data_IF_576752932959
#
_entry.id   IF_576752932959
#
_cell.length_a   1.000
_cell.length_b   1.000
_cell.length_c   1.000
_cell.angle_alpha   90.00
_cell.angle_beta   90.00
_cell.angle_gamma   90.00
#
_symmetry.space_group_name_H-M   'P 1'
#
loop_
_entity.id
_entity.type
_entity.pdbx_description
1 polymer ?
#
# COMPACT_ATOMS: atom_id res chain seq x y z
N UNK A 1 27.21 -28.63 -2.44
CA UNK A 1 25.49 -28.26 -2.02
C UNK A 1 25.25 -28.45 -0.44
N UNK A 2 25.47 -27.50 0.35
CA UNK A 2 25.28 -27.26 1.71
C UNK A 2 23.92 -26.05 1.25
N UNK A 3 22.78 -25.99 1.33
CA UNK A 3 21.66 -24.41 1.58
C UNK A 3 22.04 -23.86 0.47
N UNK A 4 20.77 -24.22 -0.57
CA UNK A 4 20.61 -23.40 -1.52
C UNK A 4 19.98 -22.41 -1.66
N UNK A 5 20.60 -20.70 -0.19
CA UNK A 5 20.08 -19.71 -0.41
C UNK A 5 21.31 -18.38 -0.77
N UNK A 6 20.75 -17.75 -2.58
CA UNK A 6 22.22 -17.46 -3.33
C UNK A 6 22.62 -16.19 -2.28
N UNK A 7 21.58 -15.56 -1.09
CA UNK A 7 21.98 -14.59 -0.21
C UNK A 7 21.23 -14.41 0.97
N UNK A 8 21.33 -14.90 1.96
CA UNK A 8 20.87 -15.39 3.17
C UNK A 8 20.35 -13.93 3.83
N UNK A 9 21.19 -12.90 3.84
CA UNK A 9 20.44 -11.48 4.40
C UNK A 9 19.48 -10.56 3.43
N UNK A 10 19.43 -11.50 2.11
CA UNK A 10 18.89 -10.59 1.37
C UNK A 10 17.40 -11.28 1.48
N UNK A 11 17.31 -12.46 2.23
CA UNK A 11 15.82 -13.40 3.09
C UNK A 11 15.45 -12.63 4.07
N UNK A 12 16.28 -12.49 5.02
CA UNK A 12 16.18 -11.80 6.12
C UNK A 12 15.31 -10.48 6.22
N UNK A 13 15.97 -9.93 5.15
CA UNK A 13 15.73 -8.18 5.01
C UNK A 13 13.64 -8.42 4.26
N UNK A 14 14.14 -9.32 3.54
CA UNK A 14 12.20 -9.45 2.71
C UNK A 14 12.02 -9.98 3.69
N UNK A 15 11.99 -10.79 4.25
CA UNK A 15 11.17 -11.84 5.50
C UNK A 15 11.14 -10.41 6.49
N UNK A 16 11.52 -9.67 7.26
CA UNK A 16 11.55 -8.47 8.26
C UNK A 16 10.41 -7.71 7.43
N UNK A 17 10.69 -7.01 5.86
CA UNK A 17 9.27 -6.16 5.39
C UNK A 17 7.98 -6.78 5.41
N UNK A 18 8.22 -7.98 5.12
CA UNK A 18 6.58 -8.70 5.08
C UNK A 18 5.85 -9.05 7.05
N UNK A 19 7.24 -9.25 7.95
CA UNK A 19 6.77 -8.99 9.32
C UNK A 19 6.34 -7.91 9.57
N UNK A 20 7.08 -6.77 9.60
CA UNK A 20 6.41 -5.32 9.90
C UNK A 20 5.18 -5.00 9.82
N UNK A 21 5.35 -5.67 8.45
CA UNK A 21 3.88 -5.26 8.15
C UNK A 21 2.66 -6.02 8.74
N UNK A 22 2.69 -7.18 9.41
CA UNK A 22 1.48 -7.87 9.77
C UNK A 22 2.16 -7.44 11.47
N UNK A 23 3.09 -7.16 11.86
CA UNK A 23 3.47 -6.52 13.36
C UNK A 23 2.39 -4.93 12.80
N UNK A 24 3.04 -3.89 12.10
CA UNK A 24 2.63 -2.83 12.68
C UNK A 24 0.48 -3.25 12.79
N UNK A 25 -0.28 -4.21 11.74
CA UNK A 25 -1.34 -4.65 11.94
C UNK A 25 -2.44 -5.13 13.08
N UNK A 26 -0.84 -5.81 13.84
CA UNK A 26 -1.34 -6.51 14.79
C UNK A 26 -1.27 -5.51 16.10
N UNK A 27 -0.15 -4.79 15.87
CA UNK A 27 0.12 -3.41 17.68
C UNK A 27 -1.29 -2.74 17.47
N UNK A 28 -1.19 -2.44 15.78
CA UNK A 28 -3.05 -1.68 15.91
C UNK A 28 -4.41 -2.23 16.23
N UNK A 29 -4.18 -3.58 16.07
CA UNK A 29 -5.53 -4.26 16.29
C UNK A 29 -5.45 -4.53 18.03
N UNK A 30 -4.30 -4.66 18.58
CA UNK A 30 -3.91 -4.36 19.96
C UNK A 30 -4.34 -3.52 20.49
N UNK A 31 -3.88 -2.15 19.98
CA UNK A 31 -4.08 -0.95 20.85
C UNK A 31 -5.71 -0.60 20.39
N UNK A 32 -5.96 -1.06 20.03
CA UNK A 32 -7.90 -0.90 20.11
C UNK A 32 -8.32 -1.51 20.91
N UNK A 33 -8.47 -3.10 20.28
CA UNK A 33 -9.25 -4.10 20.83
C UNK A 33 -8.45 -4.52 22.50
N UNK A 34 -7.30 -4.58 22.63
CA UNK A 34 -6.63 -5.21 23.86
C UNK A 34 -7.23 -3.94 24.85
N UNK A 35 -6.57 -2.16 24.48
CA UNK A 35 -6.74 -1.33 25.56
C UNK A 35 -8.21 -0.60 25.72
N UNK A 36 -8.62 -0.52 24.36
CA UNK A 36 -10.16 0.13 24.00
C UNK A 36 -11.44 -0.61 24.14
N UNK A 37 -11.03 -1.87 24.45
CA UNK A 37 -12.40 -3.07 24.20
C UNK A 37 -13.03 -2.50 22.70
N UNK A 38 -12.67 -2.29 21.64
CA UNK A 38 -13.34 -1.88 20.52
C UNK A 38 -13.02 -2.85 19.37
N UNK A 39 -13.96 -3.85 19.01
CA UNK A 39 -13.38 -5.13 18.10
C UNK A 39 -13.44 -4.18 16.82
N UNK A 40 -12.35 -3.91 16.30
CA UNK A 40 -12.27 -3.40 14.94
C UNK A 40 -11.71 -4.27 13.86
N UNK A 41 -12.40 -5.62 13.13
CA UNK A 41 -12.27 -6.36 12.25
C UNK A 41 -11.94 -5.92 10.84
N UNK A 42 -12.44 -4.26 10.95
CA UNK A 42 -12.46 -3.99 9.74
C UNK A 42 -11.33 -2.83 8.89
N UNK A 43 -10.20 -3.34 9.89
CA UNK A 43 -8.72 -3.33 9.86
C UNK A 43 -8.11 -2.98 8.04
N UNK A 44 -8.32 -3.75 7.61
CA UNK A 44 -8.17 -4.42 6.15
C UNK A 44 -9.39 -2.93 5.29
N UNK A 45 -10.09 -2.62 5.76
CA UNK A 45 -10.86 -1.47 4.93
C UNK A 45 -9.90 -0.11 5.02
N UNK A 46 -8.84 0.57 5.88
CA UNK A 46 -8.14 1.05 5.97
C UNK A 46 -6.68 0.70 5.74
N UNK A 47 -6.48 0.08 5.54
CA UNK A 47 -5.10 -0.46 4.96
C UNK A 47 -5.13 -0.06 3.51
N UNK A 48 -6.36 -1.37 2.89
CA UNK A 48 -6.43 -1.19 1.44
C UNK A 48 -6.65 -0.15 0.76
N UNK A 49 -7.51 0.75 1.69
CA UNK A 49 -7.91 1.88 0.79
C UNK A 49 -6.69 2.52 0.70
N UNK A 50 -5.73 2.78 1.54
CA UNK A 50 -4.87 3.62 1.73
C UNK A 50 -3.62 2.71 0.05
N UNK A 51 -3.45 1.68 0.44
CA UNK A 51 -2.73 0.67 -0.87
C UNK A 51 -3.44 0.83 -2.44
N UNK A 52 -4.61 1.30 -2.12
CA UNK A 52 -5.08 1.40 -3.48
C UNK A 52 -5.09 2.55 -4.14
N UNK A 53 -5.25 3.81 -3.16
CA UNK A 53 -5.20 4.89 -3.97
C UNK A 53 -3.72 4.72 -3.74
N UNK A 54 -2.61 4.66 -3.34
CA UNK A 54 -1.04 4.60 -3.50
C UNK A 54 -0.94 4.05 -4.80
N UNK A 55 -1.35 3.06 -4.88
CA UNK A 55 -0.85 1.82 -5.63
C UNK A 55 -2.10 2.64 -7.51
N UNK A 56 -2.88 2.75 -7.10
CA UNK A 56 -3.87 3.45 -8.55
C UNK A 56 -3.12 4.87 -8.59
N UNK A 57 -2.46 5.93 -8.11
CA UNK A 57 -2.16 7.30 -8.18
C UNK A 57 -1.03 7.33 -8.74
N UNK A 58 -0.08 6.65 -7.98
CA UNK A 58 1.71 6.60 -8.20
C UNK A 58 2.15 6.84 -9.50
N UNK A 59 2.17 5.66 -10.43
CA UNK A 59 2.32 5.43 -11.72
C UNK A 59 1.54 6.70 -12.74
N UNK A 60 -0.16 7.02 -12.18
CA UNK A 60 -0.47 7.65 -13.00
C UNK A 60 -0.45 9.74 -13.20
N UNK A 61 0.00 9.81 -11.67
CA UNK A 61 0.48 10.90 -11.37
C UNK A 61 1.51 11.30 -12.34
N UNK A 62 2.50 10.47 -12.20
CA UNK A 62 4.38 10.32 -12.53
C UNK A 62 4.03 10.48 -14.46
N UNK A 63 3.03 9.64 -14.90
CA UNK A 63 3.09 9.70 -16.06
C UNK A 63 2.76 10.97 -16.43
N UNK A 64 1.56 11.81 -15.49
CA UNK A 64 0.64 12.82 -16.22
C UNK A 64 1.99 14.02 -16.21
N UNK A 65 2.71 14.20 -15.13
CA UNK A 65 3.78 15.00 -14.89
C UNK A 65 4.88 14.58 -16.49
N UNK A 66 5.18 13.74 -17.02
CA UNK A 66 5.40 13.55 -17.99
C UNK A 66 5.27 13.66 -18.99
N UNK A 67 3.61 14.08 -19.43
CA UNK A 67 3.35 14.40 -20.41
C UNK A 67 2.77 12.62 -21.43
N UNK A 68 3.09 11.60 -21.00
CA UNK A 68 2.77 10.42 -21.43
C UNK A 68 1.34 9.98 -22.26
N UNK A 69 1.41 9.45 -22.80
CA UNK A 69 -0.34 9.32 -23.52
C UNK A 69 -0.77 8.08 -22.41
N UNK A 70 -1.52 7.91 -21.91
CA UNK A 70 -2.28 6.74 -20.39
C UNK A 70 -3.24 5.99 -21.79
N UNK A 71 -2.60 5.61 -23.02
CA UNK A 71 -3.59 4.32 -23.57
C UNK A 71 -3.07 3.19 -23.18
N UNK A 72 -4.18 2.28 -22.53
CA UNK A 72 -3.70 1.13 -22.01
C UNK A 72 -3.29 0.69 -21.01
N UNK A 73 -3.23 1.75 -19.87
CA UNK A 73 -2.39 1.12 -18.47
C UNK A 73 -2.70 -0.04 -18.11
N UNK A 74 -3.77 -0.38 -18.19
CA UNK A 74 -3.86 -2.25 -17.38
C UNK A 74 -2.89 -3.02 -17.78
N UNK A 75 -2.64 -2.85 -19.41
CA UNK A 75 -1.66 -4.00 -20.20
C UNK A 75 -0.44 -3.94 -19.87
N UNK A 76 0.09 -2.39 -20.26
CA UNK A 76 1.56 -1.82 -19.87
C UNK A 76 1.96 -1.46 -18.62
N UNK A 77 1.23 -1.68 -17.61
CA UNK A 77 1.46 -1.30 -16.16
C UNK A 77 3.37 -1.19 -15.50
N UNK A 78 3.49 -2.47 -16.17
CA UNK A 78 4.63 -2.74 -15.53
C UNK A 78 5.95 -1.68 -16.35
N UNK A 79 5.41 -1.86 -17.55
CA UNK A 79 6.32 -1.28 -18.94
C UNK A 79 6.66 0.52 -18.13
N UNK A 80 5.30 0.84 -17.75
CA UNK A 80 5.47 2.22 -17.43
C UNK A 80 5.68 2.85 -16.21
N UNK A 81 5.27 1.55 -15.35
CA UNK A 81 6.32 1.68 -13.49
C UNK A 81 8.01 1.40 -13.71
N UNK A 82 8.38 1.08 -14.37
CA UNK A 82 9.98 0.81 -15.00
C UNK A 82 10.62 2.19 -15.82
N UNK A 83 9.33 2.61 -16.57
CA UNK A 83 9.86 4.17 -17.46
C UNK A 83 10.02 4.98 -15.61
N UNK A 84 8.96 4.95 -15.29
CA UNK A 84 8.76 6.21 -14.16
C UNK A 84 10.06 6.00 -12.88
N UNK A 85 10.13 4.46 -13.08
CA UNK A 85 11.98 4.34 -12.08
C UNK A 85 12.97 4.82 -12.24
N UNK A 86 13.17 4.68 -13.68
CA UNK A 86 14.36 4.86 -14.64
C UNK A 86 14.19 6.65 -14.39
N UNK A 87 13.36 7.49 -14.20
CA UNK A 87 13.13 8.78 -14.18
C UNK A 87 13.50 9.13 -12.87
N UNK A 88 13.16 8.40 -11.39
CA UNK A 88 13.04 8.50 -10.49
C UNK A 88 14.54 8.42 -9.57
N UNK A 89 15.28 7.64 -11.06
CA UNK A 89 17.07 7.52 -10.47
C UNK A 89 17.36 8.52 -10.56
N UNK A 90 17.38 9.53 -11.46
CA UNK A 90 17.72 10.04 -12.17
C UNK A 90 17.76 11.46 -11.18
N UNK A 91 16.48 11.99 -10.76
CA UNK A 91 16.23 12.60 -9.75
C UNK A 91 16.02 12.38 -8.49
N UNK A 92 16.44 12.76 -7.31
CA UNK A 92 16.40 12.17 -6.27
C UNK A 92 15.74 12.74 -5.35
N UNK A 93 15.58 14.35 -5.01
CA UNK A 93 14.25 14.91 -4.68
C UNK A 93 13.09 14.52 -5.45
N UNK A 94 12.56 14.64 -6.95
CA UNK A 94 11.49 14.04 -7.16
C UNK A 94 11.02 13.27 -6.22
N UNK A 95 11.95 12.12 -6.37
CA UNK A 95 11.47 10.40 -5.40
C UNK A 95 10.97 10.60 -4.25
N UNK A 96 11.72 11.92 -3.41
CA UNK A 96 11.84 12.10 -2.07
C UNK A 96 10.05 12.50 -1.96
N UNK A 97 10.42 13.70 -2.56
CA UNK A 97 8.78 14.57 -2.70
C UNK A 97 7.61 13.53 -3.32
N UNK A 98 7.34 12.95 -3.92
CA UNK A 98 6.39 11.91 -4.76
C UNK A 98 6.57 11.04 -2.93
N UNK A 99 7.57 10.41 -2.87
CA UNK A 99 7.17 9.13 -1.45
C UNK A 99 6.62 9.73 -0.17
N UNK A 100 6.80 11.38 -0.22
CA UNK A 100 6.15 12.36 1.25
C UNK A 100 4.68 12.24 0.62
N UNK A 101 4.61 13.16 -0.74
CA UNK A 101 2.85 13.14 -1.45
C UNK A 101 2.49 11.83 -1.12
N UNK A 102 2.77 10.68 -1.14
CA UNK A 102 1.86 9.64 -1.71
C UNK A 102 1.66 9.16 0.08
N UNK A 103 2.96 8.87 1.06
CA UNK A 103 2.41 8.83 2.34
C UNK A 103 1.63 9.75 3.29
N UNK A 104 1.07 10.76 2.25
CA UNK A 104 0.41 12.10 2.75
C UNK A 104 -1.26 11.71 2.58
N UNK A 105 -1.13 11.45 1.08
CA UNK A 105 -1.83 10.81 0.09
C UNK A 105 -2.98 9.55 0.86
N UNK A 106 -2.29 8.51 1.13
CA UNK A 106 -2.64 7.16 1.71
C UNK A 106 -2.79 7.41 3.07
N UNK A 107 -2.15 8.04 3.52
CA UNK A 107 -2.89 8.52 5.22
C UNK A 107 -4.05 9.33 5.28
N UNK A 108 -4.22 10.47 4.54
CA UNK A 108 -5.59 10.80 4.09
C UNK A 108 -6.51 9.91 3.82
N UNK A 109 -6.44 9.33 2.89
CA UNK A 109 -7.93 8.40 2.00
C UNK A 109 -7.94 7.14 3.50
N UNK A 110 -6.72 6.74 4.45
CA UNK A 110 -7.34 5.58 4.99
C UNK A 110 -8.15 6.33 6.21
N UNK A 111 -7.64 7.71 6.80
CA UNK A 111 -8.39 8.41 7.60
C UNK A 111 -10.06 8.91 7.70
N UNK A 112 -9.75 9.36 5.75
CA UNK A 112 -10.89 9.44 5.66
C UNK A 112 -12.49 7.98 5.54
N UNK A 113 -11.88 7.53 5.42
CA UNK A 113 -12.58 5.97 5.38
C UNK A 113 -12.39 5.61 6.78
N UNK A 114 -11.74 6.01 7.67
CA UNK A 114 -11.68 5.67 8.99
C UNK A 114 -12.82 6.26 10.13
N UNK A 115 -12.82 7.94 8.92
CA UNK A 115 -14.05 8.55 9.49
C UNK A 115 -15.50 7.91 9.00
N UNK A 116 -15.37 7.65 7.97
CA UNK A 116 -16.89 7.83 6.93
C UNK A 116 -17.29 5.78 7.94
N UNK A 117 -16.21 5.23 8.46
CA UNK A 117 -16.41 3.97 8.44
C UNK A 117 -17.32 4.27 10.07
N UNK A 118 -16.95 4.98 11.13
CA UNK A 118 -17.15 5.31 12.15
C UNK A 118 -18.07 6.12 12.49
N UNK A 119 -18.95 6.50 11.71
CA UNK A 119 -20.50 6.77 11.23
C UNK A 119 -21.81 5.57 11.66
N UNK A 120 -21.56 4.69 10.63
CA UNK A 120 -22.26 3.39 11.43
C UNK A 120 -21.76 2.75 12.75
N UNK A 121 -20.19 2.32 13.25
CA UNK A 121 -19.99 2.38 14.18
C UNK A 121 -20.57 2.71 16.07
N UNK A 122 -20.66 4.19 15.62
CA UNK A 122 -21.39 4.75 16.50
C UNK A 122 -22.92 3.96 17.04
N UNK A 123 -23.35 3.45 16.00
CA UNK A 123 -24.55 2.87 16.22
C UNK A 123 -25.08 1.83 16.37
N UNK A 124 -24.08 0.79 16.47
CA UNK A 124 -23.66 -0.37 16.96
C UNK A 124 -23.12 -1.09 18.19
N UNK A 125 -23.79 -2.43 18.44
CA UNK A 125 -22.94 -3.25 19.57
C UNK A 125 -21.61 -3.55 19.63
N UNK A 126 -21.02 -3.89 20.02
CA UNK A 126 -19.28 -4.69 20.03
C UNK A 126 -19.78 -5.43 18.41
N UNK A 127 -19.94 -6.92 18.71
CA UNK A 127 -20.03 -7.45 17.84
C UNK A 127 -20.80 -7.61 16.57
N UNK A 128 -21.86 -6.76 16.31
CA UNK A 128 -22.42 -6.11 14.88
C UNK A 128 -21.21 -4.89 14.75
N UNK A 129 -20.11 -4.37 15.24
CA UNK A 129 -19.54 -3.27 15.06
C UNK A 129 -18.05 -3.98 14.53
N UNK A 130 -17.99 -5.22 14.69
CA UNK A 130 -16.52 -6.10 14.43
C UNK A 130 -17.41 -6.47 13.22
N UNK A 131 -18.35 -7.49 12.91
CA UNK A 131 -18.95 -8.01 11.66
C UNK A 131 -19.23 -7.07 10.55
N UNK A 132 -19.76 -5.64 10.49
CA UNK A 132 -19.98 -4.79 9.83
C UNK A 132 -18.74 -4.49 9.48
N UNK A 133 -17.73 -3.93 9.77
CA UNK A 133 -16.80 -3.44 9.18
C UNK A 133 -15.89 -4.61 8.54
N UNK A 134 -15.93 -5.78 9.18
CA UNK A 134 -15.24 -7.07 8.09
C UNK A 134 -16.14 -7.14 7.05
N UNK A 135 -17.32 -7.39 7.19
CA UNK A 135 -18.42 -7.29 5.66
C UNK A 135 -17.77 -5.59 4.85
N UNK A 136 -17.50 -4.66 5.61
CA UNK A 136 -16.67 -3.23 4.82
C UNK A 136 -15.79 -3.53 3.88
N UNK A 137 -14.68 -4.11 5.08
CA UNK A 137 -13.41 -4.72 3.98
C UNK A 137 -13.51 -5.40 3.18
N UNK A 138 -14.32 -6.70 3.04
CA UNK A 138 -14.64 -7.62 2.03
C UNK A 138 -15.23 -6.73 0.55
N UNK A 139 -16.17 -6.11 1.16
CA UNK A 139 -16.73 -4.92 -0.15
C UNK A 139 -15.71 -4.10 -0.70
N UNK A 140 -14.86 -3.67 0.16
CA UNK A 140 -13.80 -2.38 -0.71
C UNK A 140 -12.81 -3.57 -1.48
N UNK A 141 -12.49 -4.85 -1.13
CA UNK A 141 -12.04 -5.57 -2.20
C UNK A 141 -12.54 -6.32 -3.08
N UNK A 142 -13.88 -6.47 -3.12
CA UNK A 142 -14.21 -7.06 -4.23
C UNK A 142 -15.24 -5.85 -5.34
N UNK A 143 -14.66 -4.67 -4.80
CA UNK A 143 -14.59 -3.12 -5.87
C UNK A 143 -13.75 -3.18 -6.69
N UNK A 144 -12.71 -3.25 -5.43
CA UNK A 144 -11.30 -3.64 -6.15
C UNK A 144 -11.23 -4.22 -7.33
N UNK A 145 -11.48 -5.67 -7.19
CA UNK A 145 -10.95 -6.81 -8.26
C UNK A 145 -12.28 -6.64 -8.85
N UNK A 146 -13.60 -5.66 -9.01
CA UNK A 146 -14.03 -5.79 -10.33
C UNK A 146 -13.64 -4.50 -11.15
N UNK A 147 -13.71 -3.77 -10.81
CA UNK A 147 -13.35 -1.75 -11.11
C UNK A 147 -11.92 -1.71 -11.60
N UNK A 148 -11.80 -2.16 -12.43
CA UNK A 148 -10.32 -1.87 -13.75
C UNK A 148 -10.14 -0.21 -13.81
N UNK A 149 -10.75 0.67 -13.58
CA UNK A 149 -10.20 1.83 -13.69
C UNK A 149 -9.09 2.17 -12.38
N UNK A 150 -9.55 1.29 -11.42
CA UNK A 150 -8.97 1.75 -10.36
C UNK A 150 -7.25 0.63 -9.99
N UNK A 151 -7.84 -0.03 -10.12
CA UNK A 151 -6.10 -1.03 -10.33
C UNK A 151 -5.77 -2.49 -10.98
N UNK A 152 -6.87 -1.90 -12.08
CA UNK A 152 -6.70 -3.02 -13.15
C UNK A 152 -7.64 -4.31 -12.83
N UNK A 153 -8.45 -4.41 -11.64
CA UNK A 153 -8.87 -5.42 -11.32
C UNK A 153 -7.80 -6.39 -10.59
N UNK A 154 -8.16 -7.88 -11.80
CA UNK A 154 -6.69 -8.85 -11.09
C UNK A 154 -5.44 -9.15 -11.45
N UNK A 155 -5.66 -7.99 -12.59
CA UNK A 155 -4.21 -7.82 -13.28
C UNK A 155 -3.18 -7.34 -11.99
N UNK A 156 -3.49 -6.56 -11.50
CA UNK A 156 -2.92 -5.59 -10.50
C UNK A 156 -2.11 -4.07 -11.06
N UNK A 157 -1.44 -3.33 -10.34
CA UNK A 157 -0.85 -3.00 -10.69
C UNK A 157 0.89 -2.71 -9.92
N UNK A 158 1.93 -2.66 -10.61
CA UNK A 158 2.85 -2.32 -10.61
C UNK A 158 3.68 -1.13 -9.87
N UNK A 159 3.98 -0.47 -8.63
CA UNK A 159 4.40 0.19 -8.13
C UNK A 159 6.00 0.95 -8.55
N UNK A 160 6.09 2.33 -8.97
CA UNK A 160 7.75 2.22 -9.51
C UNK A 160 8.54 2.04 -8.22
N UNK A 161 9.26 1.49 -8.30
CA UNK A 161 10.39 1.85 -6.90
C UNK A 161 11.14 3.22 -6.99
N UNK A 162 10.50 4.02 -5.48
CA UNK A 162 10.49 5.30 -5.41
C UNK A 162 12.22 5.49 -4.74
N UNK A 163 12.74 4.29 -4.18
CA UNK A 163 14.49 4.38 -4.23
C UNK A 163 15.54 3.90 -4.67
N UNK A 164 15.10 3.83 -6.14
CA UNK A 164 15.71 3.40 -7.49
C UNK A 164 17.09 4.63 -7.51
N UNK A 165 17.27 5.24 -6.64
CA UNK A 165 18.15 6.55 -6.47
C UNK A 165 19.94 5.92 -6.01
N UNK A 166 19.36 4.53 -4.83
CA UNK A 166 20.50 3.77 -4.20
C UNK A 166 20.85 2.79 -4.75
N UNK A 167 22.04 2.33 -4.03
CA UNK A 167 22.88 1.07 -4.49
C UNK A 167 21.24 -0.44 -3.93
N UNK A 168 21.46 -1.24 -4.82
CA UNK A 168 20.70 -2.29 -4.55
C UNK A 168 20.91 -2.70 -3.13
N UNK A 169 21.86 -3.22 -2.47
CA UNK A 169 22.10 -3.72 -1.14
C UNK A 169 21.93 -2.56 0.28
N UNK A 170 21.83 -1.09 -0.24
CA UNK A 170 21.63 -0.10 1.07
C UNK A 170 20.41 -0.11 0.89
N UNK A 171 19.38 -0.20 -0.39
CA UNK A 171 17.89 0.06 -0.73
C UNK A 171 17.27 -0.77 0.39
N UNK A 172 17.81 -2.22 0.21
CA UNK A 172 16.44 -2.98 0.74
C UNK A 172 16.98 -2.86 2.32
N UNK A 173 17.69 -2.23 2.96
CA UNK A 173 18.12 -2.04 4.43
C UNK A 173 17.12 -0.54 4.53
N UNK A 174 17.29 0.43 3.85
CA UNK A 174 16.72 1.18 3.87
C UNK A 174 15.02 0.87 4.10
N UNK A 175 14.29 0.63 3.02
CA UNK A 175 13.24 -0.16 2.74
C UNK A 175 12.74 -0.68 4.15
N UNK A 176 13.43 -1.28 4.71
CA UNK A 176 13.38 -2.14 5.81
C UNK A 176 12.93 -1.77 7.31
N UNK A 177 14.15 -0.54 6.94
CA UNK A 177 14.25 0.74 8.02
C UNK A 177 12.96 1.58 8.25
N UNK A 178 12.06 1.73 7.16
CA UNK A 178 11.22 3.09 6.92
C UNK A 178 10.15 2.25 7.16
N UNK A 179 9.18 0.91 7.16
CA UNK A 179 8.58 0.14 7.19
C UNK A 179 8.10 -0.25 8.77
#
# INVERSE_FOLDING_TARGET
MIVGIADPLRFILDLLAFFSIYLMLSISLNLEYGYTGIPNFGKVLFFAGGAFIVGATTTRLLLFFMGLSSKNYCNFNVLYASEVTNQLASNPILSITIFAAMLLAGAAVGGLLGYVASYPAIRLRETYLGITLLASGELLRIVARNYDPLICGTLGVSVPDVFAWIPVSIKEAVQVAIM
#
